data_IF_563077929171
#
_entry.id   IF_563077929171
#
_cell.length_a   1.000
_cell.length_b   1.000
_cell.length_c   1.000
_cell.angle_alpha   90.00
_cell.angle_beta   90.00
_cell.angle_gamma   90.00
#
_symmetry.space_group_name_H-M   'P 1'
#
loop_
_entity.id
_entity.type
_entity.pdbx_description
1 polymer ?
#
# COMPACT_ATOMS: atom_id res chain seq x y z
N UNK A 1 17.69 20.45 -16.06
CA UNK A 1 16.30 19.65 -15.56
C UNK A 1 17.48 18.73 -14.40
N UNK A 2 18.50 18.73 -14.53
CA UNK A 2 19.51 17.72 -13.22
C UNK A 2 19.41 19.04 -12.33
N UNK A 3 20.18 20.35 -12.34
CA UNK A 3 19.74 20.90 -11.40
C UNK A 3 18.75 20.64 -10.53
N UNK A 4 17.57 20.76 -10.84
CA UNK A 4 16.11 20.73 -10.50
C UNK A 4 16.03 19.91 -9.86
N UNK A 5 16.34 19.01 -10.16
CA UNK A 5 16.36 17.37 -9.68
C UNK A 5 17.15 17.40 -8.24
N UNK A 6 18.29 17.76 -8.19
CA UNK A 6 18.90 17.76 -6.97
C UNK A 6 18.14 18.62 -5.98
N UNK A 7 17.66 19.83 -6.75
CA UNK A 7 16.95 20.72 -5.50
C UNK A 7 15.91 19.99 -4.80
N UNK A 8 15.32 19.32 -5.57
CA UNK A 8 13.76 18.41 -4.88
C UNK A 8 14.62 17.47 -4.24
N UNK A 9 15.55 16.82 -4.23
CA UNK A 9 16.23 15.96 -3.28
C UNK A 9 16.75 16.50 -2.10
N UNK A 10 17.03 17.60 -2.17
CA UNK A 10 17.96 18.35 -0.57
C UNK A 10 16.35 18.83 0.09
N UNK A 11 14.77 18.83 -0.44
CA UNK A 11 14.07 18.68 0.64
C UNK A 11 13.45 17.36 0.97
N UNK A 12 14.09 16.49 0.85
CA UNK A 12 14.07 14.73 1.15
C UNK A 12 14.61 14.71 3.00
N UNK A 13 15.70 15.62 2.79
CA UNK A 13 15.94 15.53 4.23
C UNK A 13 15.71 16.09 5.20
N UNK A 14 14.10 16.70 5.25
CA UNK A 14 13.50 17.77 6.08
C UNK A 14 13.04 17.01 7.42
N UNK A 15 12.34 17.85 8.03
CA UNK A 15 11.99 17.75 9.40
C UNK A 15 10.68 16.66 9.00
N UNK A 16 9.89 17.26 8.02
CA UNK A 16 8.55 16.85 8.01
C UNK A 16 8.68 14.86 7.36
N UNK A 17 9.87 14.75 6.22
CA UNK A 17 10.19 13.76 6.31
C UNK A 17 10.80 12.90 7.34
N UNK A 18 11.01 13.52 8.05
CA UNK A 18 11.71 12.65 9.22
C UNK A 18 10.56 12.14 10.33
N UNK A 19 9.34 13.00 10.15
CA UNK A 19 8.41 12.95 11.24
C UNK A 19 7.64 11.91 10.79
N UNK A 20 7.27 11.56 9.10
CA UNK A 20 6.71 10.47 8.55
C UNK A 20 7.42 9.69 9.01
N UNK A 21 8.66 9.37 8.90
CA UNK A 21 8.99 8.01 9.29
C UNK A 21 9.23 7.46 10.16
N UNK A 22 8.94 8.85 11.80
CA UNK A 22 8.96 8.51 12.99
C UNK A 22 7.89 7.54 13.26
N UNK A 23 6.78 8.44 12.36
CA UNK A 23 4.95 8.21 12.87
C UNK A 23 5.41 6.71 11.88
N UNK A 24 5.43 6.30 10.75
CA UNK A 24 5.61 4.66 10.92
C UNK A 24 6.20 4.26 11.52
N UNK A 25 7.35 4.43 11.94
CA UNK A 25 7.98 3.16 13.22
C UNK A 25 6.74 3.04 14.14
N UNK A 26 6.48 4.46 14.88
CA UNK A 26 5.61 4.13 16.66
C UNK A 26 3.92 3.40 15.69
N UNK A 27 3.55 3.84 15.11
CA UNK A 27 2.28 3.26 14.75
C UNK A 27 2.95 1.43 14.49
N UNK A 28 3.84 1.15 13.74
CA UNK A 28 4.30 -0.05 13.68
C UNK A 28 4.45 -1.10 15.71
N UNK A 29 5.34 -0.22 16.39
CA UNK A 29 5.59 -0.55 17.75
C UNK A 29 3.87 -0.54 18.53
N UNK A 30 3.18 0.26 18.04
CA UNK A 30 1.44 0.44 18.83
C UNK A 30 1.16 -0.91 18.41
N UNK A 31 1.07 -1.16 17.27
CA UNK A 31 0.07 -2.32 16.54
C UNK A 31 0.30 -3.72 17.70
N UNK A 32 2.16 -3.61 17.90
CA UNK A 32 2.57 -5.39 18.73
C UNK A 32 1.87 -5.34 20.09
N UNK A 33 1.58 -3.86 20.51
CA UNK A 33 0.37 -3.97 21.96
C UNK A 33 -0.67 -4.16 21.86
N UNK A 34 -1.66 -4.65 20.67
CA UNK A 34 -2.62 -5.21 20.44
C UNK A 34 -3.10 -6.91 20.92
N UNK A 35 -3.24 -7.32 21.70
CA UNK A 35 -3.47 -8.70 22.31
C UNK A 35 -3.89 -9.91 21.10
N UNK A 36 -2.72 -10.68 21.07
CA UNK A 36 -3.36 -11.80 19.85
C UNK A 36 -4.16 -12.52 20.14
N UNK A 37 -5.23 -12.75 19.21
CA UNK A 37 -6.21 -13.67 19.84
C UNK A 37 -5.99 -15.02 18.80
N UNK A 38 -5.50 -16.27 20.30
CA UNK A 38 -5.89 -17.14 19.45
C UNK A 38 -7.23 -17.87 19.42
N UNK A 39 -7.58 -18.74 18.29
CA UNK A 39 -8.71 -19.34 17.99
C UNK A 39 -8.91 -20.62 18.23
N UNK A 40 -9.55 -21.41 19.09
CA UNK A 40 -9.08 -23.30 18.81
C UNK A 40 -9.27 -23.67 17.64
N UNK A 41 -8.32 -24.45 17.35
CA UNK A 41 -8.50 -24.67 16.15
C UNK A 41 -9.85 -26.08 15.78
N UNK A 42 -10.13 -25.95 14.32
CA UNK A 42 -11.96 -26.81 14.55
C UNK A 42 -11.45 -28.17 15.07
N UNK A 43 -11.97 -28.49 15.80
CA UNK A 43 -11.95 -30.13 16.61
C UNK A 43 -12.84 -31.06 15.03
N UNK A 44 -11.48 -31.90 15.02
CA UNK A 44 -11.90 -33.19 14.24
C UNK A 44 -11.81 -34.50 14.96
N UNK A 45 -13.07 -34.74 14.70
CA UNK A 45 -13.80 -35.71 15.14
C UNK A 45 -13.18 -37.04 14.75
N UNK A 46 -12.63 -37.91 15.40
CA UNK A 46 -12.48 -39.09 15.37
C UNK A 46 -12.92 -40.30 14.76
N UNK A 47 -12.49 -40.69 13.88
CA UNK A 47 -13.76 -41.51 13.26
C UNK A 47 -12.58 -42.39 12.95
N UNK A 48 -12.58 -44.30 13.70
CA UNK A 48 -12.30 -45.48 13.28
C UNK A 48 -11.68 -46.56 14.18
N UNK A 49 -12.50 -47.87 14.23
CA UNK A 49 -12.65 -49.21 14.95
C UNK A 49 -11.87 -49.02 16.18
N UNK A 50 -12.24 -48.35 17.29
CA UNK A 50 -11.10 -48.78 18.46
C UNK A 50 -10.02 -47.99 18.72
N UNK A 51 -9.63 -47.32 17.77
CA UNK A 51 -8.04 -46.18 18.45
C UNK A 51 -8.92 -44.87 17.74
N UNK A 52 -8.81 -43.75 19.25
CA UNK A 52 -8.50 -42.35 19.09
C UNK A 52 -7.32 -42.14 18.25
N UNK A 53 -7.67 -41.70 17.01
CA UNK A 53 -6.76 -40.68 16.91
C UNK A 53 -7.23 -39.51 15.88
N UNK A 54 -6.69 -38.16 16.17
CA UNK A 54 -7.23 -36.78 15.91
C UNK A 54 -6.91 -36.57 14.08
N UNK A 55 -7.85 -36.39 13.31
CA UNK A 55 -7.79 -36.14 11.74
C UNK A 55 -7.85 -34.77 11.81
N UNK A 56 -6.93 -34.41 10.98
CA UNK A 56 -6.73 -32.79 10.40
C UNK A 56 -7.71 -32.21 9.40
N UNK A 57 -8.64 -31.61 9.16
CA UNK A 57 -8.79 -30.31 8.42
C UNK A 57 -7.74 -30.86 6.54
N UNK A 58 -7.99 -31.29 5.92
CA UNK A 58 -7.32 -30.92 4.89
C UNK A 58 -7.34 -29.69 4.05
N UNK A 59 -8.22 -29.06 4.31
CA UNK A 59 -8.33 -27.43 4.26
C UNK A 59 -7.18 -26.56 5.45
N UNK A 60 -6.33 -27.14 6.15
CA UNK A 60 -5.57 -26.38 7.23
C UNK A 60 -4.31 -27.12 7.40
N UNK A 61 -4.21 -28.30 6.15
CA UNK A 61 -2.98 -29.52 6.10
C UNK A 61 -2.34 -29.28 4.70
N UNK A 62 -2.15 -28.26 4.72
CA UNK A 62 -1.25 -27.75 3.40
C UNK A 62 0.01 -27.11 3.50
N UNK A 63 1.22 -27.59 2.53
CA UNK A 63 2.67 -27.62 3.34
C UNK A 63 2.89 -26.47 3.23
N UNK A 64 3.77 -26.19 4.80
CA UNK A 64 4.01 -24.81 5.06
C UNK A 64 5.50 -24.96 4.73
N UNK A 65 5.83 -23.55 3.70
CA UNK A 65 7.03 -23.20 2.92
C UNK A 65 7.86 -22.46 3.82
N UNK A 66 8.91 -22.66 4.18
CA UNK A 66 10.38 -21.52 4.60
C UNK A 66 10.08 -20.36 3.86
N UNK A 67 11.00 -19.21 4.24
CA UNK A 67 10.75 -17.71 3.80
C UNK A 67 12.17 -18.44 2.39
N UNK A 68 12.84 -18.98 2.25
CA UNK A 68 13.74 -19.60 1.07
C UNK A 68 13.05 -20.16 0.09
N UNK A 69 11.78 -20.98 0.17
CA UNK A 69 10.82 -21.27 -0.75
C UNK A 69 9.57 -20.81 -1.02
N UNK A 70 9.57 -19.51 -0.82
CA UNK A 70 8.39 -18.75 -1.19
C UNK A 70 8.62 -17.80 -2.14
N UNK A 71 7.94 -17.71 -2.98
CA UNK A 71 7.98 -16.59 -4.18
C UNK A 71 8.49 -15.68 -3.63
N UNK A 72 7.73 -14.56 -3.23
CA UNK A 72 7.97 -13.32 -2.75
C UNK A 72 8.11 -13.28 -0.78
N UNK A 73 9.17 -13.83 -0.22
CA UNK A 73 9.55 -13.78 1.07
C UNK A 73 9.73 -12.32 1.43
N UNK A 74 9.30 -12.40 2.90
CA UNK A 74 9.36 -10.80 3.41
C UNK A 74 10.60 -9.82 2.84
N UNK A 75 11.47 -10.28 2.81
CA UNK A 75 13.13 -9.27 2.80
C UNK A 75 12.74 -8.75 1.06
N UNK A 76 12.04 -9.71 0.06
CA UNK A 76 11.65 -9.65 -0.82
C UNK A 76 10.90 -8.28 -1.05
N UNK A 77 9.49 -8.65 -0.62
CA UNK A 77 8.60 -7.68 -0.15
C UNK A 77 9.01 -5.76 -0.06
N UNK A 78 9.75 -6.26 1.45
CA UNK A 78 10.49 -4.92 1.65
C UNK A 78 11.61 -4.12 0.67
N UNK A 79 12.24 -4.66 -0.07
CA UNK A 79 12.93 -4.35 -0.88
C UNK A 79 12.16 -3.77 -2.09
N UNK A 80 11.28 -4.34 -2.79
CA UNK A 80 9.42 -4.21 -3.62
C UNK A 80 8.99 -2.61 -3.27
N UNK A 81 8.65 -2.29 -1.70
CA UNK A 81 7.78 -1.61 -1.26
C UNK A 81 8.99 -0.38 -1.29
N UNK A 82 10.07 -0.55 -0.82
CA UNK A 82 11.17 0.62 -0.70
C UNK A 82 11.77 0.96 -2.03
N UNK A 83 12.49 -0.04 -2.76
CA UNK A 83 13.14 0.35 -4.27
C UNK A 83 12.41 0.64 -5.19
N UNK A 84 11.08 0.52 -5.15
CA UNK A 84 10.51 1.20 -6.32
C UNK A 84 9.79 2.14 -6.40
N UNK A 85 9.08 2.69 -5.51
CA UNK A 85 8.73 3.77 -5.60
C UNK A 85 9.88 5.09 -5.18
N UNK A 86 11.30 4.83 -4.51
CA UNK A 86 11.91 5.55 -4.83
C UNK A 86 12.95 5.72 -6.33
N UNK A 87 13.07 4.75 -7.04
CA UNK A 87 13.47 4.46 -8.34
C UNK A 87 12.53 5.61 -8.93
N UNK A 88 11.16 5.02 -8.83
CA UNK A 88 9.90 6.30 -9.78
C UNK A 88 10.00 7.28 -9.35
N UNK A 89 10.41 7.90 -8.43
CA UNK A 89 10.25 9.83 -7.57
C UNK A 89 11.41 10.07 -8.29
N UNK A 90 12.65 9.32 -8.24
CA UNK A 90 13.86 9.51 -8.77
C UNK A 90 13.77 9.92 -10.33
N UNK A 91 13.45 9.49 -10.94
CA UNK A 91 12.56 9.55 -12.20
C UNK A 91 11.71 10.86 -12.76
N UNK A 92 10.23 10.99 -11.90
CA UNK A 92 9.72 11.77 -11.78
C UNK A 92 10.36 13.17 -11.58
N UNK A 93 11.46 13.24 -10.04
CA UNK A 93 11.69 14.53 -10.28
C UNK A 93 12.37 15.05 -11.27
N UNK A 94 12.84 14.70 -12.44
CA UNK A 94 13.62 15.36 -13.50
C UNK A 94 12.41 16.04 -14.26
N UNK A 95 10.97 15.39 -14.09
CA UNK A 95 10.03 16.10 -14.74
C UNK A 95 9.07 17.53 -13.75
N UNK A 96 9.67 17.25 -12.24
CA UNK A 96 9.16 18.21 -11.60
C UNK A 96 9.24 19.44 -11.72
N UNK A 97 8.10 20.70 -11.79
CA UNK A 97 8.03 21.84 -12.14
C UNK A 97 8.23 22.38 -10.47
N UNK A 98 7.85 21.72 -9.28
CA UNK A 98 7.63 21.88 -7.81
C UNK A 98 9.03 21.02 -7.49
N UNK A 99 10.14 21.97 -6.39
CA UNK A 99 11.12 21.31 -5.79
C UNK A 99 10.38 20.64 -4.84
N UNK A 100 9.66 20.48 -3.90
CA UNK A 100 9.21 20.13 -3.09
C UNK A 100 8.07 18.90 -3.44
N UNK A 101 7.64 18.41 -4.59
CA UNK A 101 7.22 16.98 -4.96
C UNK A 101 7.50 16.08 -4.76
N UNK A 102 8.43 15.67 -4.77
CA UNK A 102 9.65 14.41 -4.74
C UNK A 102 9.31 14.61 -2.71
N UNK A 103 9.88 15.13 -2.09
CA UNK A 103 9.62 15.26 -0.38
C UNK A 103 8.21 14.89 -0.51
N UNK A 104 6.89 15.58 -1.03
CA UNK A 104 6.00 15.05 -0.72
C UNK A 104 5.44 13.92 -1.06
N UNK A 105 5.70 13.36 -2.31
CA UNK A 105 5.46 11.62 -2.69
C UNK A 105 6.28 10.75 -1.58
N UNK A 106 7.28 11.01 -0.88
CA UNK A 106 8.37 10.23 -0.20
C UNK A 106 7.43 9.99 1.06
N UNK A 107 6.63 11.62 1.73
CA UNK A 107 6.25 11.81 3.07
C UNK A 107 4.37 11.13 2.85
N UNK A 108 4.04 11.07 1.52
CA UNK A 108 2.76 10.53 1.56
C UNK A 108 2.85 9.08 1.70
N UNK A 109 4.04 8.63 0.48
CA UNK A 109 3.91 6.84 0.84
C UNK A 109 4.09 6.38 2.20
N UNK A 110 4.84 6.94 2.89
CA UNK A 110 5.56 6.88 4.28
C UNK A 110 4.62 7.09 5.29
N UNK A 111 3.70 7.70 5.13
CA UNK A 111 2.05 8.44 6.17
C UNK A 111 1.32 6.71 6.05
N UNK A 112 1.18 6.98 4.30
CA UNK A 112 0.18 5.93 3.79
C UNK A 112 1.01 4.12 4.07
N UNK A 113 2.00 3.89 4.09
CA UNK A 113 2.57 2.64 4.27
C UNK A 113 2.33 2.65 6.12
N UNK A 114 2.72 2.99 6.86
CA UNK A 114 2.87 3.48 8.17
C UNK A 114 1.17 2.81 8.88
N UNK A 115 0.32 3.92 8.50
CA UNK A 115 -1.47 3.62 8.87
C UNK A 115 -1.72 2.16 8.15
N UNK A 116 -1.46 1.87 7.06
CA UNK A 116 -1.50 0.66 6.44
C UNK A 116 -1.89 -0.54 7.13
N UNK A 117 -0.02 -0.57 7.74
CA UNK A 117 0.70 -1.46 8.12
C UNK A 117 0.20 -1.51 9.69
N UNK A 118 -0.07 -0.75 10.06
CA UNK A 118 -1.08 -0.20 11.80
C UNK A 118 -2.48 -1.15 11.84
N UNK A 119 -3.10 -1.07 10.76
CA UNK A 119 -4.38 -1.04 10.44
C UNK A 119 -4.37 -2.91 10.43
N UNK A 120 -3.81 -3.16 9.61
CA UNK A 120 -3.41 -4.25 8.81
C UNK A 120 -2.94 -5.42 10.37
N UNK A 121 -2.09 -5.38 10.95
CA UNK A 121 -1.59 -6.11 12.17
C UNK A 121 -2.46 -6.10 13.43
N UNK A 122 -3.11 -4.78 13.55
CA UNK A 122 -4.19 -4.66 14.65
C UNK A 122 -5.35 -5.48 14.24
N UNK A 123 -5.98 -5.40 12.85
CA UNK A 123 -7.22 -6.58 12.45
C UNK A 123 -6.26 -8.00 12.55
N UNK A 124 -5.39 -8.20 11.97
CA UNK A 124 -5.05 -9.79 11.76
C UNK A 124 -4.58 -10.13 13.52
N UNK A 125 -4.29 -9.61 14.32
CA UNK A 125 -4.05 -10.00 16.00
C UNK A 125 -5.68 -10.02 16.58
N UNK A 126 -6.53 -9.11 16.35
CA UNK A 126 -7.71 -9.76 16.55
C UNK A 126 -8.48 -10.60 15.59
N UNK A 127 -8.39 -10.72 14.85
CA UNK A 127 -8.76 -11.82 14.00
C UNK A 127 -8.44 -13.18 14.50
N UNK A 128 -7.36 -13.64 14.72
CA UNK A 128 -6.67 -14.44 14.97
C UNK A 128 -7.37 -15.99 13.92
N UNK A 129 -7.18 -15.60 12.73
CA UNK A 129 -7.45 -16.46 11.64
C UNK A 129 -6.68 -17.67 11.31
N UNK A 130 -6.58 -18.80 11.41
CA UNK A 130 -5.86 -20.19 10.71
C UNK A 130 -5.16 -19.86 9.26
N UNK A 131 -3.91 -19.71 8.96
CA UNK A 131 -3.34 -19.73 7.67
C UNK A 131 -4.12 -21.59 7.31
N UNK A 132 -3.82 -21.72 5.83
CA UNK A 132 -3.89 -22.93 5.01
C UNK A 132 -2.92 -24.01 5.76
N UNK A 133 -1.54 -23.80 6.02
CA UNK A 133 -0.65 -24.82 6.34
C UNK A 133 -0.65 -24.91 8.13
N UNK A 134 -2.00 -24.19 8.61
CA UNK A 134 -1.96 -24.06 10.03
C UNK A 134 -1.47 -25.70 10.85
N UNK A 135 -1.52 -26.99 10.36
CA UNK A 135 -1.54 -27.71 11.28
C UNK A 135 -0.35 -28.53 10.77
N UNK A 136 0.85 -28.39 9.64
CA UNK A 136 2.07 -28.76 9.43
C UNK A 136 2.83 -27.93 10.23
N UNK A 137 2.76 -26.45 10.04
CA UNK A 137 3.60 -25.39 10.82
C UNK A 137 3.36 -26.08 12.25
N UNK A 138 2.10 -25.67 13.30
CA UNK A 138 2.22 -26.29 14.41
C UNK A 138 2.65 -27.66 14.54
N UNK A 139 3.18 -28.17 14.05
CA UNK A 139 3.68 -29.48 14.19
C UNK A 139 2.78 -30.49 15.17
N UNK A 140 1.22 -31.08 14.30
CA UNK A 140 0.25 -31.58 14.90
C UNK A 140 0.32 -33.17 15.21
N UNK A 141 0.33 -33.24 16.38
CA UNK A 141 0.53 -34.93 16.98
C UNK A 141 -1.34 -35.76 17.13
N UNK A 142 -1.27 -36.56 15.62
CA UNK A 142 -2.45 -37.19 15.57
C UNK A 142 -2.63 -37.87 16.76
N UNK A 143 -1.62 -38.27 17.51
CA UNK A 143 -1.84 -39.41 18.81
C UNK A 143 -2.57 -38.63 19.66
N UNK A 144 -1.90 -37.44 20.32
CA UNK A 144 -2.05 -36.79 21.11
C UNK A 144 -3.20 -36.20 21.00
N UNK A 145 -3.39 -35.76 19.81
CA UNK A 145 -3.97 -34.50 19.45
C UNK A 145 -3.57 -32.70 19.48
N UNK A 146 -2.11 -32.45 19.61
CA UNK A 146 -1.78 -31.43 20.31
C UNK A 146 -0.83 -31.06 19.24
N UNK A 147 -1.22 -29.84 19.36
CA UNK A 147 0.36 -28.88 18.25
C UNK A 147 1.52 -29.21 18.95
N UNK A 148 3.16 -29.38 19.00
CA UNK A 148 4.07 -29.34 19.10
C UNK A 148 4.89 -28.22 19.12
N UNK A 149 5.01 -27.61 18.06
CA UNK A 149 5.62 -26.53 17.36
C UNK A 149 5.00 -25.27 17.62
N UNK A 150 6.03 -23.86 16.90
CA UNK A 150 5.41 -22.34 17.12
C UNK A 150 4.01 -22.68 16.16
N UNK A 151 3.30 -21.60 16.58
CA UNK A 151 2.36 -21.70 15.94
C UNK A 151 1.58 -20.27 15.96
N UNK A 152 2.53 -19.34 16.75
CA UNK A 152 2.14 -18.23 16.39
C UNK A 152 1.81 -17.31 15.31
N UNK A 153 2.52 -17.34 14.66
CA UNK A 153 2.32 -16.90 12.56
C UNK A 153 0.97 -17.77 12.45
N UNK A 154 0.80 -18.92 12.81
CA UNK A 154 -0.31 -19.90 12.26
C UNK A 154 -1.68 -19.17 12.10
N UNK A 155 -2.00 -17.98 13.63
CA UNK A 155 -3.05 -17.57 13.85
C UNK A 155 -3.36 -16.34 13.02
N UNK A 156 -1.88 -15.73 12.21
CA UNK A 156 -2.06 -14.41 11.92
C UNK A 156 -2.61 -14.32 10.00
N UNK A 157 -3.42 -15.53 9.57
CA UNK A 157 -4.25 -15.07 8.79
C UNK A 157 -4.38 -14.20 7.96
N UNK A 158 -5.52 -13.29 8.58
CA UNK A 158 -6.61 -12.36 7.93
C UNK A 158 -6.43 -10.70 8.82
N UNK A 159 -6.03 -10.12 7.73
CA UNK A 159 -5.83 -9.77 6.25
C UNK A 159 -4.29 -9.89 6.07
N UNK A 160 -4.00 -10.36 4.66
CA UNK A 160 -2.34 -10.52 3.97
C UNK A 160 -1.66 -9.41 4.48
N UNK A 161 -0.43 -9.30 4.68
CA UNK A 161 0.12 -7.85 4.95
C UNK A 161 0.79 -7.70 3.64
N UNK A 162 1.56 -9.02 3.06
CA UNK A 162 1.98 -9.06 1.81
C UNK A 162 1.50 -8.09 0.73
N UNK A 163 -0.05 -8.71 0.80
CA UNK A 163 -1.31 -8.38 -0.41
C UNK A 163 -1.04 -6.36 -0.03
N UNK A 164 -1.29 -6.08 1.51
CA UNK A 164 -1.35 -4.35 1.56
C UNK A 164 -0.84 -4.56 1.55
N UNK A 165 0.96 -4.11 2.19
CA UNK A 165 1.50 -3.42 1.90
C UNK A 165 2.27 -2.86 0.28
N UNK A 166 2.46 -4.18 -0.37
CA UNK A 166 2.26 -4.00 -1.57
C UNK A 166 1.70 -3.12 -2.22
N UNK A 167 -0.12 -2.65 -2.19
CA UNK A 167 -1.03 -2.49 -2.70
C UNK A 167 -0.63 -1.15 -2.25
N UNK A 168 -0.56 -0.81 -1.09
CA UNK A 168 -0.71 0.72 -0.38
C UNK A 168 0.59 1.28 -1.13
N UNK A 169 2.40 0.67 -1.13
CA UNK A 169 2.85 1.14 -2.01
C UNK A 169 3.23 1.36 -3.41
N UNK A 170 2.55 0.55 -4.24
CA UNK A 170 2.63 0.38 -5.70
C UNK A 170 1.09 1.18 -6.23
N UNK A 171 -0.33 1.27 -5.53
CA UNK A 171 -0.96 1.73 -6.12
C UNK A 171 -0.42 3.22 -5.56
N UNK A 172 -0.39 3.93 -4.76
CA UNK A 172 0.38 5.00 -4.16
C UNK A 172 1.09 5.76 -5.51
N UNK A 173 2.16 5.04 -5.84
CA UNK A 173 3.48 4.68 -6.88
C UNK A 173 2.82 5.12 -8.79
N UNK A 174 1.88 3.93 -8.45
CA UNK A 174 0.81 4.27 -9.83
C UNK A 174 -0.02 5.79 -9.50
N UNK A 175 -0.50 5.93 -8.70
CA UNK A 175 -1.24 7.15 -8.71
C UNK A 175 -0.19 8.72 -9.04
N UNK A 176 1.14 8.70 -8.81
CA UNK A 176 2.39 9.65 -8.88
C UNK A 176 2.51 9.32 -10.38
N UNK A 177 2.73 8.33 -11.06
CA UNK A 177 3.43 8.49 -12.42
C UNK A 177 1.76 8.73 -12.98
N UNK A 178 0.44 8.10 -13.51
CA UNK A 178 -0.36 8.94 -13.87
C UNK A 178 -0.49 10.17 -13.61
N UNK A 179 -0.57 10.82 -12.49
CA UNK A 179 -0.88 12.39 -11.73
C UNK A 179 0.55 13.39 -12.97
N UNK A 180 1.73 12.78 -12.82
CA UNK A 180 2.68 13.10 -13.71
C UNK A 180 2.53 12.99 -15.31
N UNK A 181 1.73 12.07 -15.82
CA UNK A 181 0.95 12.08 -17.31
C UNK A 181 0.14 13.12 -17.67
N UNK A 182 -0.66 13.54 -15.89
CA UNK A 182 -1.49 14.26 -16.64
C UNK A 182 -2.99 13.70 -17.92
N UNK A 183 -3.09 12.22 -17.24
CA UNK A 183 -3.98 12.21 -18.11
C UNK A 183 -5.44 12.82 -18.25
N UNK A 184 -5.99 13.78 -17.72
CA UNK A 184 -6.78 14.51 -17.98
C UNK A 184 -6.09 15.73 -19.46
N UNK A 185 -5.22 15.22 -20.00
CA UNK A 185 -4.94 15.83 -21.51
C UNK A 185 -4.65 14.80 -22.09
N UNK A 186 -4.35 15.12 -23.54
CA UNK A 186 -4.06 14.24 -24.24
C UNK A 186 -2.74 13.96 -24.69
N UNK A 187 -1.77 13.66 -24.14
CA UNK A 187 -0.29 13.11 -24.14
C UNK A 187 -0.23 12.98 -25.67
N UNK A 188 0.19 14.31 -26.35
CA UNK A 188 0.97 13.90 -27.62
C UNK A 188 2.36 14.02 -27.83
N UNK A 189 3.38 13.38 -28.60
CA UNK A 189 4.58 13.95 -28.78
C UNK A 189 4.59 13.12 -30.52
N UNK A 190 5.66 14.30 -30.87
CA UNK A 190 4.86 14.48 -32.48
C UNK A 190 3.89 14.18 -33.18
N UNK A 191 2.70 14.02 -32.69
CA UNK A 191 1.60 13.84 -33.54
C UNK A 191 0.91 12.67 -32.85
N UNK A 192 1.52 11.65 -32.16
CA UNK A 192 1.47 10.49 -31.25
C UNK A 192 0.65 10.85 -30.24
N UNK A 193 -0.36 9.86 -29.76
CA UNK A 193 -1.54 10.08 -28.90
C UNK A 193 -0.65 8.65 -27.89
N UNK A 194 0.20 9.17 -27.06
CA UNK A 194 0.76 8.10 -25.52
C UNK A 194 -0.04 8.04 -24.84
N UNK A 195 -1.21 8.50 -24.54
CA UNK A 195 -2.40 8.54 -23.22
C UNK A 195 -2.41 7.17 -22.99
N UNK A 196 -2.78 5.98 -24.25
CA UNK A 196 -3.04 4.89 -23.93
C UNK A 196 -1.95 4.03 -22.84
N UNK A 197 -0.62 3.88 -23.78
CA UNK A 197 0.74 3.40 -23.15
C UNK A 197 1.25 4.39 -21.79
N UNK A 198 0.84 5.33 -21.82
CA UNK A 198 0.91 5.82 -20.31
C UNK A 198 0.01 5.71 -19.12
N UNK A 199 -1.14 5.45 -19.42
CA UNK A 199 -2.04 4.33 -18.48
C UNK A 199 -1.44 3.13 -18.63
N UNK A 200 -1.00 2.22 -19.46
CA UNK A 200 -0.45 1.02 -18.90
C UNK A 200 0.84 1.22 -18.18
N UNK A 201 1.58 2.08 -18.84
CA UNK A 201 2.66 1.94 -17.62
C UNK A 201 2.77 2.04 -16.38
N UNK A 202 1.80 3.57 -15.88
CA UNK A 202 1.26 3.94 -14.93
C UNK A 202 0.75 2.66 -14.01
N UNK A 203 0.35 1.76 -14.42
CA UNK A 203 -0.51 0.62 -13.42
C UNK A 203 0.00 -0.36 -13.53
N UNK A 204 1.74 -0.40 -14.27
CA UNK A 204 2.65 -1.37 -13.66
C UNK A 204 2.99 -2.02 -12.35
N UNK A 205 2.88 -0.63 -11.26
CA UNK A 205 3.62 -1.12 -10.24
C UNK A 205 1.94 -1.43 -9.20
N UNK A 206 1.17 -1.75 -9.77
CA UNK A 206 -0.86 -2.08 -9.28
C UNK A 206 -0.27 -3.65 -9.94
N UNK A 207 0.35 -4.10 -11.13
CA UNK A 207 0.34 -5.06 -11.85
C UNK A 207 1.40 -5.91 -10.88
N UNK A 208 2.71 -4.94 -10.41
CA UNK A 208 3.36 -6.14 -9.53
C UNK A 208 2.84 -6.02 -8.05
N UNK A 209 1.91 -5.15 -7.28
CA UNK A 209 1.23 -5.71 -5.99
C UNK A 209 0.25 -7.19 -6.72
N UNK A 210 -0.66 -6.94 -7.60
CA UNK A 210 -1.11 -8.33 -8.13
C UNK A 210 -0.32 -9.66 -8.28
N UNK A 211 0.78 -9.42 -8.23
CA UNK A 211 1.84 -10.58 -8.40
C UNK A 211 2.29 -11.08 -6.81
N UNK A 212 2.43 -9.90 -6.00
CA UNK A 212 2.88 -10.11 -4.84
C UNK A 212 1.15 -11.01 -3.84
N UNK A 213 0.12 -10.12 -4.49
CA UNK A 213 -0.62 -10.99 -3.86
C UNK A 213 -1.39 -12.15 -4.59
N UNK A 214 -1.32 -12.36 -5.46
CA UNK A 214 -0.89 -13.93 -5.66
C UNK A 214 -0.38 -14.96 -5.30
N UNK A 215 1.00 -14.30 -5.25
CA UNK A 215 2.03 -15.44 -4.58
C UNK A 215 2.02 -16.06 -3.33
N UNK A 216 0.91 -15.01 -2.35
CA UNK A 216 0.88 -15.62 -1.57
C UNK A 216 -0.61 -17.22 -1.59
N UNK A 217 -1.15 -16.77 -2.47
CA UNK A 217 -2.27 -17.97 -2.29
C UNK A 217 -1.37 -19.23 -2.85
N UNK A 218 -0.45 -19.36 -3.90
CA UNK A 218 -0.10 -20.13 -4.02
C UNK A 218 1.27 -20.66 -3.26
N UNK A 219 1.38 -19.82 -2.51
CA UNK A 219 2.55 -20.31 -1.33
C UNK A 219 1.77 -21.14 -0.52
N UNK A 220 0.58 -20.72 -0.39
CA UNK A 220 -0.75 -21.44 0.70
C UNK A 220 -0.51 -20.67 2.46
N UNK A 221 0.18 -19.53 1.51
CA UNK A 221 -0.04 -18.47 2.71
C UNK A 221 -0.75 -17.77 3.69
N UNK A 222 -1.81 -17.59 2.65
CA UNK A 222 -2.69 -17.17 3.03
C UNK A 222 -4.11 -17.31 2.32
N UNK A 223 -5.38 -17.33 2.42
CA UNK A 223 -7.00 -17.52 1.81
C UNK A 223 -6.61 -16.43 0.90
N UNK A 224 -7.29 -16.20 -0.37
CA UNK A 224 -8.18 -15.42 -0.92
C UNK A 224 -8.93 -14.55 -0.83
N UNK A 225 -9.48 -14.88 0.23
CA UNK A 225 -10.15 -13.31 1.12
C UNK A 225 -9.17 -12.60 1.79
N UNK A 226 -8.05 -13.49 2.51
CA UNK A 226 -7.11 -12.71 3.28
C UNK A 226 -6.15 -11.97 2.30
N UNK A 227 -6.02 -11.84 1.17
CA UNK A 227 -5.40 -11.48 0.08
C UNK A 227 -6.44 -10.20 -0.65
N UNK A 228 -7.76 -10.52 -0.39
CA UNK A 228 -8.40 -9.33 -0.95
C UNK A 228 -8.82 -8.19 0.14
N UNK A 229 -8.63 -8.38 1.61
CA UNK A 229 -8.88 -7.81 2.55
C UNK A 229 -7.71 -6.67 2.68
N UNK A 230 -6.57 -7.63 2.41
CA UNK A 230 -5.07 -6.89 2.60
C UNK A 230 -4.85 -5.67 1.17
N UNK A 231 -5.58 -5.77 0.37
CA UNK A 231 -5.58 -5.15 -0.78
C UNK A 231 -6.32 -3.99 -0.86
N UNK A 232 -7.45 -4.31 -0.30
CA UNK A 232 -8.79 -3.23 0.15
C UNK A 232 -8.37 -2.33 1.02
N UNK A 233 -7.04 -2.77 2.26
CA UNK A 233 -7.16 -1.57 3.38
C UNK A 233 -5.99 -0.93 2.92
N UNK A 234 -4.83 -1.60 2.08
CA UNK A 234 -3.60 -1.28 1.23
C UNK A 234 -4.05 0.41 0.32
N UNK A 235 -5.53 -0.40 -0.53
CA UNK A 235 -5.99 0.38 -1.63
C UNK A 235 -6.25 1.76 -1.20
N UNK A 236 -7.09 1.48 0.31
CA UNK A 236 -7.88 2.93 1.00
C UNK A 236 -6.77 3.45 1.27
N UNK A 237 -5.57 3.21 1.93
CA UNK A 237 -4.94 4.32 2.58
C UNK A 237 -3.68 4.64 1.62
N UNK A 238 -3.32 4.20 0.41
CA UNK A 238 -2.73 4.86 -0.76
C UNK A 238 -3.61 5.60 -1.83
N UNK A 239 -5.29 5.71 -1.58
CA UNK A 239 -6.03 6.97 -2.22
C UNK A 239 -6.16 7.94 -1.00
N UNK A 240 -6.49 7.64 -0.02
CA UNK A 240 -6.56 8.80 1.14
C UNK A 240 -5.30 9.56 1.14
N UNK A 241 -4.00 9.04 1.05
CA UNK A 241 -2.62 9.77 1.63
C UNK A 241 -2.55 10.33 -0.13
N UNK A 242 -2.38 9.73 -0.78
CA UNK A 242 -1.92 10.70 -2.26
C UNK A 242 -3.10 11.31 -2.24
N UNK A 243 -4.44 11.22 -2.52
CA UNK A 243 -5.46 12.89 -2.07
C UNK A 243 -5.22 13.67 -1.52
N UNK A 244 -4.32 13.51 -0.39
CA UNK A 244 -4.23 14.42 0.75
C UNK A 244 -2.94 15.74 0.15
N UNK A 245 -2.23 15.09 -1.01
CA UNK A 245 -0.89 15.55 -1.09
C UNK A 245 -1.15 16.20 -2.55
N UNK A 246 -1.69 15.46 -3.31
CA UNK A 246 -1.94 15.21 -5.05
C UNK A 246 -3.35 15.49 -5.18
N UNK A 247 -3.70 16.28 -6.23
CA UNK A 247 -5.35 16.13 -7.11
C UNK A 247 -5.59 15.14 -7.55
N UNK A 248 -6.29 14.89 -8.15
CA UNK A 248 -7.15 14.03 -9.04
C UNK A 248 -6.13 13.70 -9.82
N UNK A 249 -5.90 12.39 -10.21
CA UNK A 249 -4.82 11.95 -11.57
C UNK A 249 -5.61 12.95 -13.07
N UNK A 250 -6.71 12.88 -12.92
CA UNK A 250 -7.61 13.31 -14.28
C UNK A 250 -7.79 15.14 -14.24
N UNK A 251 -7.13 15.49 -13.25
CA UNK A 251 -7.20 17.14 -12.91
C UNK A 251 -5.90 17.73 -13.70
N UNK A 252 -6.19 18.66 -14.28
CA UNK A 252 -4.95 19.26 -14.89
C UNK A 252 -3.80 19.84 -14.63
N UNK A 253 -4.01 19.79 -13.19
CA UNK A 253 -3.21 20.31 -11.99
C UNK A 253 -2.37 19.15 -11.52
N UNK A 254 -2.73 17.95 -11.93
CA UNK A 254 -2.49 16.46 -11.26
C UNK A 254 -0.93 16.10 -10.74
N UNK A 255 -0.28 16.95 -11.73
CA UNK A 255 1.14 17.24 -10.94
C UNK A 255 2.09 18.02 -10.34
N UNK A 256 0.68 18.59 -9.73
CA UNK A 256 0.91 19.76 -9.13
C UNK A 256 1.18 19.53 -7.57
N UNK A 257 1.53 19.48 -6.35
CA UNK A 257 1.62 19.30 -5.19
C UNK A 257 0.15 20.31 -4.86
N UNK A 258 -0.61 19.82 -4.17
CA UNK A 258 -1.68 21.10 -3.13
C UNK A 258 -1.05 22.35 -2.95
N UNK A 259 -0.07 21.89 -1.38
CA UNK A 259 1.00 22.76 -1.19
C UNK A 259 1.57 23.90 -2.13
N UNK A 260 1.90 23.99 -3.20
CA UNK A 260 1.66 24.73 -4.48
C UNK A 260 0.92 25.67 -4.41
N UNK A 261 -0.28 25.26 -4.26
CA UNK A 261 -1.51 26.34 -4.26
C UNK A 261 -1.83 27.00 -3.19
N UNK A 262 -1.51 26.81 -1.78
CA UNK A 262 -1.43 27.46 -0.73
C UNK A 262 -0.29 28.78 -0.74
N UNK A 263 0.44 28.64 -1.12
CA UNK A 263 1.41 29.70 -1.04
C UNK A 263 1.20 30.92 -2.43
N UNK A 264 -0.01 30.69 -3.38
CA UNK A 264 0.27 31.62 -3.76
C UNK A 264 -1.17 32.60 -3.37
N UNK A 265 -0.87 34.56 -3.01
CA UNK A 265 -1.57 34.76 -2.22
C UNK A 265 -2.99 34.99 -2.90
N UNK A 266 -4.11 34.86 -2.30
CA UNK A 266 -5.49 35.04 -2.89
C UNK A 266 -5.29 36.17 -3.81
N UNK A 267 -4.81 36.52 -4.97
CA UNK A 267 -5.59 37.60 -5.53
C UNK A 267 -6.35 37.98 -5.76
N UNK A 268 -6.80 39.28 -4.80
CA UNK A 268 -7.97 39.92 -4.46
C UNK A 268 -8.98 39.75 -5.41
N UNK A 269 -10.23 39.21 -5.55
CA UNK A 269 -10.78 39.18 -6.46
C UNK A 269 -11.49 40.68 -6.70
N UNK A 270 -10.55 41.29 -7.80
CA UNK A 270 -11.35 42.43 -8.62
C UNK A 270 -13.00 42.84 -9.01
N UNK A 271 -13.18 42.00 -8.41
CA UNK A 271 -15.07 42.19 -8.81
C UNK A 271 -15.91 43.22 -8.32
N UNK A 272 -14.56 44.16 -7.48
CA UNK A 272 -15.86 45.36 -7.36
C UNK A 272 -15.69 46.51 -8.15
N UNK A 273 -14.79 46.53 -9.33
CA UNK A 273 -15.05 47.60 -10.28
C UNK A 273 -15.91 47.55 -11.21
N UNK A 274 -16.65 46.13 -11.26
CA UNK A 274 -17.66 45.56 -12.10
C UNK A 274 -18.95 45.97 -12.07
N UNK A 275 -19.17 45.96 -10.73
CA UNK A 275 -21.05 46.97 -10.42
C UNK A 275 -20.84 48.38 -10.45
N UNK A 276 -19.88 49.19 -10.38
CA UNK A 276 -19.80 50.88 -10.73
C UNK A 276 -19.85 51.05 -11.99
N UNK A 277 -19.66 50.35 -13.01
CA UNK A 277 -19.90 50.79 -14.65
C UNK A 277 -21.15 50.21 -14.98
N UNK A 278 -21.88 49.63 -14.38
CA UNK A 278 -23.30 49.15 -14.81
C UNK A 278 -24.54 50.27 -14.27
N UNK A 279 -23.95 51.34 -13.72
CA UNK A 279 -25.00 52.45 -12.92
C UNK A 279 -25.13 53.95 -13.92
N UNK A 280 -23.52 53.76 -15.03
CA UNK A 280 -23.69 55.40 -15.50
C UNK A 280 -23.96 54.73 -16.49
N UNK A 281 -24.83 54.21 -17.43
CA UNK A 281 -25.55 54.08 -18.58
C UNK A 281 -27.12 54.48 -18.73
N UNK A 282 -27.81 54.58 -17.57
CA UNK A 282 -29.25 54.52 -17.44
C UNK A 282 -29.50 55.55 -16.45
N UNK A 283 -28.91 57.45 -16.88
CA UNK A 283 -29.32 58.32 -17.16
C UNK A 283 -29.63 59.64 -18.44
#
# INVERSE_FOLDING_TARGET
MWDRAVESWKHVISLDTCVAVAWMLILWFASQAVHQRERKPPEVEAFDAGQPYWAVSPLLNNDYKSSSEQIVPAPVLFVICSVVPVVVFLVLSFFDTCTRATALRIQGVAYAFGAAAFCIDCVKRYCGYWRPYFYDQCGFDAATGKCTGDDDEAFKSFPSGHSGLSMVTMLYTSYCILGACRLGRPLRVKGVDLGGPAVVAGLLPVGLSLFVAASRVVDNDHWPADVVGGAVIGGAFATLYYHRYFPIVFEDSSHVPRAAFASVPAQGSGDEDLVAGAAAVSA
#
